data_IF_930396706091
#
_entry.id   IF_930396706091
#
_cell.length_a   1.000
_cell.length_b   1.000
_cell.length_c   1.000
_cell.angle_alpha   90.00
_cell.angle_beta   90.00
_cell.angle_gamma   90.00
#
_symmetry.space_group_name_H-M   'P 1'
#
loop_
_entity.id
_entity.type
_entity.pdbx_description
1 polymer ?
#
# COMPACT_ATOMS: atom_id res chain seq x y z
N UNK A 1 8.97 -10.05 29.78
CA UNK A 1 8.56 -9.38 29.13
C UNK A 1 9.00 -8.71 28.08
N UNK A 2 10.28 -7.22 28.72
CA UNK A 2 11.34 -6.63 28.11
C UNK A 2 11.65 -7.41 26.75
N UNK A 3 12.27 -8.27 26.93
CA UNK A 3 13.38 -8.50 25.93
C UNK A 3 12.67 -9.32 25.16
N UNK A 4 11.47 -10.13 25.09
CA UNK A 4 10.85 -10.59 23.92
C UNK A 4 10.69 -9.38 23.32
N UNK A 5 9.81 -8.57 23.79
CA UNK A 5 9.67 -7.18 22.80
C UNK A 5 10.54 -6.91 22.13
N UNK A 6 11.98 -6.15 23.35
CA UNK A 6 12.91 -5.98 21.92
C UNK A 6 13.13 -6.68 20.99
N UNK A 7 13.17 -7.84 20.98
CA UNK A 7 13.70 -8.93 19.80
C UNK A 7 12.78 -9.06 18.69
N UNK A 8 11.31 -9.16 19.14
CA UNK A 8 9.99 -8.72 18.30
C UNK A 8 10.09 -7.56 17.52
N UNK A 9 10.60 -6.30 18.16
CA UNK A 9 10.61 -5.42 17.41
C UNK A 9 11.89 -5.12 16.88
N UNK A 10 12.83 -5.61 17.04
CA UNK A 10 14.05 -5.69 16.33
C UNK A 10 14.00 -6.64 14.66
N UNK A 11 13.01 -7.79 15.45
CA UNK A 11 12.88 -8.63 13.89
C UNK A 11 11.92 -8.01 12.83
N UNK A 12 10.52 -7.38 13.33
CA UNK A 12 10.07 -6.15 12.65
C UNK A 12 10.35 -5.38 11.66
N UNK A 13 11.51 -4.73 12.49
CA UNK A 13 12.34 -4.05 11.41
C UNK A 13 13.02 -4.05 10.68
N UNK A 14 13.67 -5.75 10.57
CA UNK A 14 14.79 -6.10 9.71
C UNK A 14 13.50 -6.69 8.68
N UNK A 15 12.30 -7.34 9.05
CA UNK A 15 11.52 -7.86 7.83
C UNK A 15 10.94 -7.12 7.26
N UNK A 16 10.55 -5.87 8.05
CA UNK A 16 9.31 -5.09 7.69
C UNK A 16 9.63 -4.55 6.27
N UNK A 17 8.96 -4.13 5.41
CA UNK A 17 9.35 -2.93 4.27
C UNK A 17 9.23 -1.26 4.60
N UNK A 18 10.27 -0.57 4.52
CA UNK A 18 9.97 0.88 4.75
C UNK A 18 8.93 1.11 3.84
N UNK A 19 8.59 2.58 4.11
CA UNK A 19 7.26 3.45 3.66
C UNK A 19 8.24 3.57 2.14
N UNK A 20 9.31 3.65 1.79
CA UNK A 20 9.55 4.06 0.27
C UNK A 20 9.44 2.61 -0.36
N UNK A 21 10.13 1.38 0.19
CA UNK A 21 9.86 0.54 -0.45
C UNK A 21 8.62 -0.46 -0.20
N UNK A 22 7.51 0.28 0.02
CA UNK A 22 6.04 -0.35 0.08
C UNK A 22 5.69 0.21 -1.27
N UNK A 23 5.89 1.83 -1.11
CA UNK A 23 5.25 2.87 -1.68
C UNK A 23 5.88 2.73 -3.47
N UNK A 24 6.94 2.31 -3.74
CA UNK A 24 7.79 1.77 -5.08
C UNK A 24 6.69 1.46 -6.05
N UNK A 25 7.42 1.69 -7.25
CA UNK A 25 6.55 1.66 -8.62
C UNK A 25 6.66 0.52 -8.81
N UNK A 26 5.24 -0.09 -9.69
CA UNK A 26 5.05 -1.85 -9.67
C UNK A 26 5.10 -2.41 -8.63
N UNK A 27 4.69 -2.19 -7.37
CA UNK A 27 3.97 -2.58 -5.97
C UNK A 27 3.11 -3.01 -6.09
N UNK A 28 2.39 -4.25 -6.09
CA UNK A 28 0.88 -4.74 -5.67
C UNK A 28 0.65 -4.32 -4.30
N UNK A 29 -0.52 -3.31 -3.98
CA UNK A 29 -1.15 -2.80 -3.02
C UNK A 29 -2.75 -2.76 -2.69
N UNK A 30 -3.10 -2.65 -1.89
CA UNK A 30 -4.57 -2.41 -1.43
C UNK A 30 -5.07 -1.55 -0.77
N UNK A 31 -5.59 -0.84 -1.57
CA UNK A 31 -5.99 1.15 -0.95
C UNK A 31 -7.90 0.40 -0.39
N UNK A 32 -7.51 1.12 1.21
CA UNK A 32 -8.57 0.99 1.65
C UNK A 32 -9.29 2.28 2.26
N UNK A 33 -10.42 3.12 1.44
CA UNK A 33 -10.55 4.07 0.92
C UNK A 33 -11.48 4.29 2.62
N UNK A 34 -11.92 5.89 2.37
CA UNK A 34 -12.68 6.33 3.48
C UNK A 34 -14.05 5.82 3.48
N UNK A 35 -14.43 6.17 1.71
CA UNK A 35 -15.67 6.45 1.51
C UNK A 35 -15.09 5.74 0.23
N UNK A 36 -16.32 4.19 0.28
CA UNK A 36 -16.34 3.46 -1.25
C UNK A 36 -15.59 1.91 -1.14
N UNK A 37 -15.57 1.40 -2.17
CA UNK A 37 -14.89 0.41 -2.31
C UNK A 37 -13.23 0.10 -1.69
N UNK A 38 -12.59 -0.62 -1.65
CA UNK A 38 -11.39 -1.40 -1.66
C UNK A 38 -10.71 -1.02 -2.98
N UNK A 39 -9.59 -0.73 -3.39
CA UNK A 39 -9.24 -0.76 -4.60
C UNK A 39 -7.84 -1.74 -4.62
N UNK A 40 -7.56 -2.72 -5.52
CA UNK A 40 -6.43 -3.11 -5.66
C UNK A 40 -5.63 -3.27 -7.13
N UNK A 41 -4.55 -2.78 -6.62
CA UNK A 41 -3.65 -2.67 -8.28
C UNK A 41 -2.19 -2.77 -7.85
N UNK A 42 -1.53 -2.13 -8.96
CA UNK A 42 -0.31 -1.88 -9.30
C UNK A 42 0.39 -0.69 -8.99
N UNK A 43 0.71 -0.06 -8.41
CA UNK A 43 1.38 1.37 -7.99
C UNK A 43 2.17 2.28 -8.89
N UNK A 44 1.64 2.97 -9.77
CA UNK A 44 2.05 3.22 -10.78
C UNK A 44 2.95 4.90 -10.23
N UNK A 45 2.55 5.35 -9.72
CA UNK A 45 3.25 6.95 -9.10
C UNK A 45 2.55 6.99 -7.49
N UNK A 46 3.42 7.93 -7.18
CA UNK A 46 2.89 8.94 -5.81
C UNK A 46 3.81 10.50 -5.84
N UNK A 47 2.94 10.69 -5.38
CA UNK A 47 3.70 12.39 -4.68
C UNK A 47 2.97 12.95 -3.80
N UNK A 48 2.83 14.20 -3.33
CA UNK A 48 2.49 15.13 -2.14
C UNK A 48 0.70 14.90 -2.43
N UNK A 49 0.54 14.66 -2.78
CA UNK A 49 -0.82 14.95 -3.41
C UNK A 49 -1.77 13.54 -3.06
N UNK A 50 -1.41 12.25 -4.15
CA UNK A 50 -1.78 11.13 -3.51
C UNK A 50 -0.83 10.38 -4.22
N UNK A 51 -1.90 8.88 -4.66
CA UNK A 51 -1.55 7.56 -5.17
C UNK A 51 -2.19 7.77 -6.68
N UNK A 52 -1.20 7.04 -7.43
CA UNK A 52 -1.69 6.91 -8.92
C UNK A 52 -1.39 5.10 -9.39
N UNK A 53 -2.75 4.35 -9.18
CA UNK A 53 -3.12 2.94 -9.17
C UNK A 53 -3.52 2.67 -10.56
N UNK A 54 -2.81 1.63 -10.78
CA UNK A 54 -3.09 0.85 -12.45
C UNK A 54 -4.01 -0.12 -11.26
N UNK A 55 -5.64 -0.65 -11.30
CA UNK A 55 -6.14 -0.76 -10.60
C UNK A 55 -6.65 -2.42 -11.78
N UNK A 56 -6.10 -3.32 -10.99
CA UNK A 56 -6.55 -4.52 -11.38
C UNK A 56 -7.86 -5.44 -10.86
N UNK A 57 -8.87 -5.79 -11.78
CA UNK A 57 -9.72 -6.60 -11.93
C UNK A 57 -9.27 -7.83 -10.95
N UNK A 58 -10.05 -8.63 -9.98
CA UNK A 58 -10.03 -9.90 -9.12
C UNK A 58 -9.08 -11.03 -10.23
N UNK A 59 -9.40 -10.76 -11.26
CA UNK A 59 -9.23 -11.92 -11.85
C UNK A 59 -7.67 -11.06 -12.93
N UNK A 60 -7.06 -10.17 -12.29
CA UNK A 60 -5.93 -9.83 -12.66
C UNK A 60 -5.84 -8.66 -13.77
N UNK A 61 -7.02 -8.76 -14.45
CA UNK A 61 -6.80 -7.69 -16.03
C UNK A 61 -6.71 -6.27 -15.13
N UNK A 62 -6.68 -5.42 -16.23
CA UNK A 62 -6.47 -4.14 -15.76
C UNK A 62 -7.84 -3.94 -16.16
N UNK A 63 -8.36 -2.87 -14.97
CA UNK A 63 -9.56 -2.25 -14.96
C UNK A 63 -9.47 -1.03 -15.28
N UNK A 64 -8.29 0.28 -15.33
CA UNK A 64 -7.93 1.68 -15.58
C UNK A 64 -6.91 1.97 -14.33
N UNK A 65 -6.80 3.13 -14.70
CA UNK A 65 -5.84 3.70 -13.54
C UNK A 65 -6.85 4.59 -12.94
N UNK A 66 -6.56 4.91 -11.39
CA UNK A 66 -7.13 5.92 -11.03
C UNK A 66 -6.20 6.70 -10.10
N UNK A 67 -6.14 8.25 -9.69
CA UNK A 67 -5.72 8.76 -9.06
C UNK A 67 -6.81 9.00 -7.29
N UNK A 68 -5.85 8.88 -6.58
CA UNK A 68 -6.48 8.64 -4.69
C UNK A 68 -5.79 9.64 -4.29
N UNK A 69 -6.12 10.68 -3.47
CA UNK A 69 -5.66 11.70 -2.76
C UNK A 69 -5.74 11.17 -1.49
N UNK A 70 -4.54 11.76 -0.84
CA UNK A 70 -3.83 10.78 0.74
C UNK A 70 -5.02 11.17 1.33
N UNK A 71 -6.04 12.35 1.55
CA UNK A 71 -6.79 12.51 2.53
C UNK A 71 -7.91 11.64 2.28
N UNK A 72 -8.25 10.52 1.19
CA UNK A 72 -8.98 9.48 1.05
C UNK A 72 -8.95 8.37 1.63
N UNK A 73 -7.22 8.12 1.59
CA UNK A 73 -7.21 7.31 2.14
C UNK A 73 -6.93 6.89 3.07
N UNK A 74 -7.32 5.53 4.12
CA UNK A 74 -7.56 5.13 5.45
C UNK A 74 -6.43 4.74 5.67
N UNK A 75 -6.10 3.00 4.47
CA UNK A 75 -5.18 2.07 4.75
C UNK A 75 -4.28 1.54 3.36
N UNK A 76 -3.24 1.57 3.36
CA UNK A 76 -2.33 0.74 2.51
C UNK A 76 -1.81 -0.23 2.55
N UNK A 77 -2.14 -1.58 2.07
CA UNK A 77 -1.92 -3.12 2.48
C UNK A 77 -1.10 -3.27 1.47
N UNK A 78 0.42 -3.83 1.93
CA UNK A 78 1.19 -4.34 0.83
C UNK A 78 1.45 -5.88 0.69
N UNK A 79 1.36 -6.56 -0.30
CA UNK A 79 2.06 -7.91 -0.71
C UNK A 79 3.13 -8.48 -0.39
#
# INVERSE_FOLDING_TARGET
MGEERVEDLKRLRKDAPDISGGLERGRMVKISARIGNDLVGYLCDRDAAGLLLDVRHPSGVHAGYEFIPWHSIERVSFE
#
